data_IF_564172868450
#
_entry.id   IF_564172868450
#
_cell.length_a   1.000
_cell.length_b   1.000
_cell.length_c   1.000
_cell.angle_alpha   90.00
_cell.angle_beta   90.00
_cell.angle_gamma   90.00
#
_symmetry.space_group_name_H-M   'P 1'
#
loop_
_entity.id
_entity.type
_entity.pdbx_description
1 polymer ?
#
# COMPACT_ATOMS: atom_id res chain seq x y z
N UNK A 1 -12.92 -23.66 22.07
CA UNK A 1 -12.77 -22.95 21.19
C UNK A 1 -13.03 -21.64 21.23
N UNK A 2 -12.21 -20.69 20.69
CA UNK A 2 -12.47 -18.91 20.58
C UNK A 2 -12.96 -18.83 19.28
N UNK A 3 -14.04 -17.97 19.54
CA UNK A 3 -15.09 -17.81 18.15
C UNK A 3 -14.67 -16.09 18.42
N UNK A 4 -15.01 -15.37 16.82
CA UNK A 4 -14.79 -14.39 16.52
C UNK A 4 -16.35 -13.73 17.40
N UNK A 5 -15.84 -12.52 18.10
CA UNK A 5 -17.04 -11.38 18.20
C UNK A 5 -17.99 -10.73 17.07
N UNK A 6 -18.91 -10.73 17.47
CA UNK A 6 -19.74 -10.11 15.90
C UNK A 6 -19.55 -8.61 15.25
N UNK A 7 -18.52 -7.79 16.04
CA UNK A 7 -17.65 -6.96 16.21
C UNK A 7 -16.26 -7.14 15.01
N UNK A 8 -15.65 -8.40 15.58
CA UNK A 8 -14.53 -8.63 14.84
C UNK A 8 -15.07 -9.38 13.60
N UNK A 9 -16.10 -10.05 13.58
CA UNK A 9 -16.61 -10.48 12.08
C UNK A 9 -16.85 -9.23 11.02
N UNK A 10 -17.38 -8.48 11.41
CA UNK A 10 -17.95 -7.25 10.36
C UNK A 10 -16.98 -6.54 10.41
N UNK A 11 -15.90 -6.34 11.02
CA UNK A 11 -14.77 -5.34 10.75
C UNK A 11 -13.64 -6.58 9.85
N UNK A 12 -13.58 -7.66 10.02
CA UNK A 12 -12.61 -8.85 8.97
C UNK A 12 -13.55 -8.43 7.77
N UNK A 13 -14.82 -8.75 7.72
CA UNK A 13 -15.50 -8.34 6.46
C UNK A 13 -15.43 -7.41 5.75
N UNK A 14 -15.59 -6.11 6.32
CA UNK A 14 -15.13 -4.87 5.65
C UNK A 14 -14.10 -4.69 5.45
N UNK A 15 -13.13 -4.97 5.57
CA UNK A 15 -11.69 -5.06 5.34
C UNK A 15 -11.48 -5.88 4.42
N UNK A 16 -11.76 -6.82 4.11
CA UNK A 16 -12.42 -8.24 2.82
C UNK A 16 -12.24 -7.43 1.72
N UNK A 17 -13.92 -6.59 1.85
CA UNK A 17 -14.89 -6.24 1.12
C UNK A 17 -13.90 -5.25 0.76
N UNK A 18 -12.68 -4.24 0.93
CA UNK A 18 -12.41 -3.42 0.72
C UNK A 18 -11.20 -3.92 0.00
N UNK A 19 -10.85 -4.26 0.33
CA UNK A 19 -9.44 -4.94 -0.58
C UNK A 19 -9.98 -5.58 -1.88
N UNK A 20 -10.98 -5.92 -2.08
CA UNK A 20 -11.90 -6.67 -3.20
C UNK A 20 -11.56 -5.65 -4.02
N UNK A 21 -12.39 -4.30 -3.71
CA UNK A 21 -12.48 -3.19 -4.41
C UNK A 21 -11.18 -2.77 -4.81
N UNK A 22 -9.93 -2.69 -4.54
CA UNK A 22 -8.77 -1.91 -4.82
C UNK A 22 -8.59 -2.99 -5.77
N UNK A 23 -8.43 -4.64 -5.28
CA UNK A 23 -8.38 -5.73 -6.44
C UNK A 23 -8.97 -5.04 -8.02
N UNK A 24 -10.14 -4.44 -7.75
CA UNK A 24 -10.60 -5.19 -9.37
C UNK A 24 -9.88 -3.26 -9.36
N UNK A 25 -10.15 -2.32 -8.95
CA UNK A 25 -9.18 -1.20 -9.57
C UNK A 25 -8.05 -1.24 -10.14
N UNK A 26 -7.19 -1.99 -9.24
CA UNK A 26 -5.98 -2.19 -10.35
C UNK A 26 -6.13 -3.25 -11.45
N UNK A 27 -7.12 -4.00 -11.56
CA UNK A 27 -7.83 -4.36 -13.11
C UNK A 27 -8.09 -3.54 -13.84
N UNK A 28 -8.86 -2.86 -13.72
CA UNK A 28 -9.47 -1.74 -14.38
C UNK A 28 -8.72 -0.57 -14.88
N UNK A 29 -7.15 -0.07 -14.36
CA UNK A 29 -6.41 0.25 -14.65
C UNK A 29 -5.19 -0.51 -15.61
N UNK A 30 -5.49 -1.95 -15.45
CA UNK A 30 -4.48 -2.99 -16.33
C UNK A 30 -3.30 -2.86 -15.39
N UNK A 31 -2.93 -3.26 -14.21
CA UNK A 31 -2.10 -3.27 -13.24
C UNK A 31 -1.81 -3.94 -12.70
N UNK A 32 -1.32 -4.76 -12.27
CA UNK A 32 -0.92 -6.00 -11.21
C UNK A 32 -1.23 -5.78 -10.00
N UNK A 33 -2.00 -6.29 -8.93
CA UNK A 33 -1.71 -5.48 -7.39
C UNK A 33 -0.19 -5.29 -7.09
N UNK A 34 0.95 -6.17 -7.43
CA UNK A 34 2.01 -5.67 -6.89
C UNK A 34 2.41 -4.39 -7.53
N UNK A 35 2.25 -4.56 -8.69
CA UNK A 35 2.61 -2.77 -9.62
C UNK A 35 1.74 -1.84 -9.06
N UNK A 36 0.41 -2.06 -9.07
CA UNK A 36 -0.76 -1.36 -8.30
C UNK A 36 0.20 -0.16 -6.73
N UNK A 37 0.59 -1.28 -5.98
CA UNK A 37 1.31 -1.02 -5.14
C UNK A 37 2.43 -0.31 -5.20
N UNK A 38 3.06 -0.69 -5.72
CA UNK A 38 4.50 0.21 -5.94
C UNK A 38 4.56 1.35 -6.42
N UNK A 39 3.60 1.43 -7.77
CA UNK A 39 3.46 2.82 -8.49
C UNK A 39 2.80 3.64 -7.50
N UNK A 40 1.53 3.08 -6.47
CA UNK A 40 0.66 3.74 -5.67
C UNK A 40 1.75 4.44 -4.53
N UNK A 41 2.65 3.83 -3.78
CA UNK A 41 3.81 4.15 -2.78
C UNK A 41 4.20 4.83 -3.38
N UNK A 42 5.22 5.05 -4.77
CA UNK A 42 6.29 5.69 -5.44
C UNK A 42 5.42 7.22 -5.72
N UNK A 43 4.27 7.36 -5.82
CA UNK A 43 2.96 8.08 -6.13
C UNK A 43 3.08 9.26 -4.92
N UNK A 44 2.64 8.40 -4.03
CA UNK A 44 2.17 8.89 -2.72
C UNK A 44 3.31 9.68 -2.11
N UNK A 45 4.86 9.11 -2.27
CA UNK A 45 6.06 9.68 -1.27
C UNK A 45 6.77 10.69 -2.34
N UNK A 46 5.66 10.40 -3.46
CA UNK A 46 6.79 12.22 -4.07
C UNK A 46 7.45 11.93 -5.34
N UNK A 47 7.29 10.26 -6.04
CA UNK A 47 8.31 9.51 -7.11
C UNK A 47 9.17 8.70 -6.75
N UNK A 48 9.72 8.79 -5.38
CA UNK A 48 11.05 8.22 -5.32
C UNK A 48 10.56 8.13 -3.75
N UNK A 49 11.33 6.74 -3.46
CA UNK A 49 11.32 6.18 -2.14
C UNK A 49 12.23 5.12 -1.56
N UNK A 50 12.82 4.74 -0.43
CA UNK A 50 13.45 3.68 -0.23
C UNK A 50 12.77 1.85 -0.14
N UNK A 51 13.42 1.12 -0.46
CA UNK A 51 13.02 0.37 -1.28
C UNK A 51 12.26 -0.39 0.18
N UNK A 52 12.68 -0.20 1.30
CA UNK A 52 12.16 -1.10 2.66
C UNK A 52 10.67 -0.18 2.86
N UNK A 53 10.43 1.13 2.06
CA UNK A 53 9.13 1.62 2.49
C UNK A 53 7.99 1.38 1.56
N UNK A 54 8.47 0.69 0.55
CA UNK A 54 7.85 0.14 -0.73
C UNK A 54 7.11 -0.81 0.18
N UNK A 55 7.81 -2.08 0.63
CA UNK A 55 7.64 -3.24 1.35
C UNK A 55 6.96 -2.84 2.75
N UNK A 56 7.00 -1.77 3.57
CA UNK A 56 6.71 -1.22 4.65
C UNK A 56 4.65 -0.92 4.36
N UNK A 57 5.56 -0.32 3.19
CA UNK A 57 3.84 0.47 3.08
C UNK A 57 2.88 -0.34 2.01
N UNK A 58 3.39 -1.41 1.44
CA UNK A 58 2.61 -2.27 1.12
C UNK A 58 2.17 -3.34 1.49
N UNK A 59 2.52 -3.89 2.49
CA UNK A 59 2.35 -5.06 3.05
C UNK A 59 2.77 -6.28 2.31
N UNK A 60 3.73 -6.24 1.07
CA UNK A 60 3.99 -7.08 0.50
C UNK A 60 5.35 -8.14 0.39
N UNK A 61 5.59 -8.85 0.34
CA UNK A 61 7.08 -9.78 0.86
C UNK A 61 7.88 -9.28 -0.22
N UNK A 62 9.19 -8.86 0.48
CA UNK A 62 10.39 -8.46 -0.35
C UNK A 62 10.57 -8.71 -1.64
N UNK A 63 10.23 -10.67 -1.82
CA UNK A 63 10.26 -11.30 -2.96
C UNK A 63 9.57 -10.74 -3.91
N UNK A 64 8.32 -10.51 -3.32
CA UNK A 64 7.04 -10.26 -4.37
C UNK A 64 7.23 -8.51 -4.96
N UNK A 65 7.91 -7.84 -4.09
CA UNK A 65 8.33 -6.79 -4.42
C UNK A 65 9.21 -6.58 -5.50
N UNK A 66 10.45 -7.52 -5.16
CA UNK A 66 11.80 -7.55 -6.36
C UNK A 66 11.36 -7.92 -7.44
N UNK A 67 9.95 -9.14 -7.53
CA UNK A 67 9.73 -9.86 -8.94
C UNK A 67 9.10 -8.30 -9.93
N UNK A 68 7.98 -7.92 -8.98
CA UNK A 68 7.41 -6.55 -9.56
C UNK A 68 8.48 -5.89 -9.91
N UNK A 69 9.15 -5.50 -10.06
CA UNK A 69 10.13 -3.94 -9.53
C UNK A 69 10.74 -4.42 -11.12
N UNK A 70 11.28 -5.30 -11.14
CA UNK A 70 12.24 -5.89 -12.20
C UNK A 70 11.26 -5.83 -13.43
N UNK A 71 10.36 -6.12 -13.43
CA UNK A 71 9.41 -6.34 -15.01
C UNK A 71 8.99 -4.61 -14.83
N UNK A 72 9.04 -3.77 -13.82
CA UNK A 72 8.48 -1.73 -13.95
C UNK A 72 9.85 -1.74 -14.50
N UNK A 73 11.07 -2.25 -14.15
CA UNK A 73 11.91 -1.56 -14.67
C UNK A 73 12.57 -1.99 -16.19
N UNK A 74 12.14 -3.25 -16.35
CA UNK A 74 12.07 -3.38 -18.09
C UNK A 74 11.32 -2.91 -18.53
N UNK A 75 10.19 -2.21 -18.49
CA UNK A 75 8.94 -0.99 -19.22
C UNK A 75 9.58 -0.05 -18.96
N UNK A 76 10.71 -0.08 -18.51
CA UNK A 76 11.15 1.81 -18.76
C UNK A 76 10.26 2.49 -17.09
N UNK A 77 9.66 1.91 -16.38
CA UNK A 77 8.99 2.88 -15.87
C UNK A 77 9.29 3.21 -14.42
N UNK A 78 10.41 2.46 -14.00
CA UNK A 78 11.18 2.60 -12.54
C UNK A 78 12.63 2.80 -12.80
N UNK A 79 13.78 3.03 -11.90
CA UNK A 79 14.96 2.78 -11.82
C UNK A 79 15.33 2.82 -10.46
N UNK A 80 16.25 1.49 -10.18
CA UNK A 80 16.74 1.50 -8.83
C UNK A 80 18.07 1.98 -8.63
N UNK A 81 18.18 2.77 -7.71
CA UNK A 81 19.79 2.90 -7.28
C UNK A 81 20.18 2.37 -6.07
N UNK A 82 21.26 1.99 -5.68
CA UNK A 82 21.51 1.54 -4.82
C UNK A 82 23.38 2.10 -4.49
N UNK A 83 22.77 2.90 -3.15
CA UNK A 83 23.84 3.48 -2.10
C UNK A 83 24.28 2.65 -1.19
N UNK A 84 25.21 1.68 -1.66
CA UNK A 84 25.84 0.92 -0.33
C UNK A 84 24.63 -0.69 -0.48
N UNK A 85 25.15 -1.65 0.15
CA UNK A 85 25.18 -2.97 -0.53
C UNK A 85 23.54 -3.23 0.63
N UNK A 86 23.06 -2.52 1.34
CA UNK A 86 21.65 -2.30 1.89
C UNK A 86 20.43 -1.42 1.70
N UNK A 87 20.88 -0.24 0.61
CA UNK A 87 20.45 0.84 0.48
C UNK A 87 19.80 1.01 -0.84
N UNK A 88 18.95 0.78 -1.37
CA UNK A 88 18.15 0.79 -2.63
C UNK A 88 17.01 1.64 -2.36
N UNK A 89 17.21 3.01 -3.68
CA UNK A 89 15.88 4.08 -3.71
C UNK A 89 15.54 3.94 -5.26
N UNK A 90 14.13 3.31 -5.33
CA UNK A 90 13.54 3.86 -6.31
C UNK A 90 12.60 4.76 -6.87
N UNK A 91 12.89 5.18 -7.93
CA UNK A 91 12.78 6.48 -8.44
C UNK A 91 11.49 6.11 -9.74
N UNK A 92 10.43 6.65 -9.99
CA UNK A 92 9.80 6.98 -11.11
C UNK A 92 10.37 7.38 -12.16
N UNK A 93 10.97 6.65 -13.57
CA UNK A 93 10.94 7.56 -14.18
C UNK A 93 9.72 8.80 -14.98
N UNK A 94 10.11 9.42 -16.23
CA UNK A 94 9.02 9.84 -17.11
C UNK A 94 8.37 9.67 -17.05
N UNK A 95 8.00 8.15 -18.08
CA UNK A 95 7.03 7.39 -18.37
C UNK A 95 6.39 6.72 -16.93
N UNK A 96 7.21 6.55 -16.15
CA UNK A 96 6.58 5.67 -15.24
C UNK A 96 5.61 7.03 -14.20
N UNK A 97 6.61 8.18 -14.37
CA UNK A 97 5.46 9.30 -13.51
C UNK A 97 3.82 9.14 -13.98
N UNK A 98 4.24 9.35 -15.48
CA UNK A 98 2.77 10.01 -16.61
C UNK A 98 2.22 8.48 -16.50
N UNK A 99 2.39 7.34 -16.22
CA UNK A 99 1.75 5.90 -16.09
C UNK A 99 1.04 5.71 -14.28
N UNK A 100 1.83 6.89 -13.41
CA UNK A 100 1.49 7.08 -12.58
C UNK A 100 0.42 7.72 -12.21
N UNK A 101 0.05 8.74 -12.95
CA UNK A 101 -0.54 9.83 -13.27
C UNK A 101 -2.07 9.59 -13.61
N UNK A 102 -2.00 8.42 -14.68
CA UNK A 102 -3.21 8.00 -15.52
C UNK A 102 -3.99 6.90 -14.27
N UNK A 103 -3.22 6.47 -13.77
CA UNK A 103 -3.64 4.80 -12.75
C UNK A 103 -3.86 5.47 -11.51
N UNK A 104 -2.86 5.19 -10.77
CA UNK A 104 -2.89 5.41 -9.12
C UNK A 104 -2.96 6.45 -8.51
N UNK A 105 -2.86 7.64 -9.08
CA UNK A 105 -2.95 9.23 -8.76
C UNK A 105 -4.45 9.58 -8.67
N UNK A 106 -5.57 9.02 -9.79
CA UNK A 106 -7.00 8.65 -9.54
C UNK A 106 -7.21 8.28 -8.02
N UNK A 107 -6.73 6.66 -7.76
CA UNK A 107 -7.15 6.55 -6.89
C UNK A 107 -7.29 7.39 -5.43
N UNK A 108 -5.72 7.85 -5.69
CA UNK A 108 -5.73 8.62 -4.02
C UNK A 108 -6.27 9.61 -4.40
N UNK A 109 -6.62 10.35 -5.07
CA UNK A 109 -7.93 11.63 -5.12
C UNK A 109 -9.11 10.85 -5.17
N UNK A 110 -9.86 10.19 -5.21
CA UNK A 110 -10.82 9.42 -4.60
C UNK A 110 -10.58 9.17 -2.89
N UNK A 111 -9.36 8.61 -2.35
CA UNK A 111 -9.49 8.77 -1.36
C UNK A 111 -9.19 9.87 -0.81
N UNK A 112 -8.65 10.75 -1.24
CA UNK A 112 -8.85 11.84 -0.70
C UNK A 112 -9.99 12.74 -0.26
N UNK A 113 -10.88 12.53 -1.55
CA UNK A 113 -12.16 13.01 -1.41
C UNK A 113 -12.98 12.15 -0.54
N UNK A 114 -12.92 10.69 -0.18
CA UNK A 114 -13.32 10.30 0.96
C UNK A 114 -13.41 10.78 2.15
N UNK A 115 -11.94 10.60 2.46
CA UNK A 115 -11.54 11.11 3.82
C UNK A 115 -11.79 12.43 4.38
N UNK A 116 -11.67 13.44 3.00
CA UNK A 116 -11.89 14.93 3.46
C UNK A 116 -13.66 14.99 3.78
N UNK A 117 -14.78 14.12 3.13
CA UNK A 117 -16.05 14.66 3.56
C UNK A 117 -16.28 13.85 4.75
N UNK A 118 -15.35 13.33 5.75
CA UNK A 118 -15.45 13.45 7.00
C UNK A 118 -15.31 14.47 8.06
N UNK A 119 -16.21 14.12 8.94
CA UNK A 119 -15.76 15.67 10.09
C UNK A 119 -13.99 14.79 10.69
N UNK A 120 -13.67 16.15 10.65
CA UNK A 120 -12.45 16.13 10.49
C UNK A 120 -12.31 15.39 12.44
N UNK A 121 -13.44 15.56 13.24
CA UNK A 121 -12.84 15.04 14.62
C UNK A 121 -13.20 12.97 13.81
N UNK A 122 -14.05 12.88 13.63
CA UNK A 122 -14.30 11.48 12.82
C UNK A 122 -12.42 10.66 12.03
N UNK A 123 -12.17 11.47 11.16
CA UNK A 123 -11.20 11.50 10.81
C UNK A 123 -10.39 10.97 11.76
N UNK A 124 -9.65 11.90 12.54
CA UNK A 124 -9.13 11.84 13.30
C UNK A 124 -8.91 10.25 14.08
N UNK A 125 -9.90 9.88 15.33
CA UNK A 125 -10.71 8.98 15.59
C UNK A 125 -10.42 8.01 15.07
N UNK A 126 -10.50 7.98 13.62
CA UNK A 126 -10.63 6.24 12.65
C UNK A 126 -9.10 6.71 12.34
N UNK A 127 -7.93 7.43 12.11
CA UNK A 127 -7.00 7.25 12.20
C UNK A 127 -6.05 6.96 13.54
N UNK A 128 -6.65 7.24 14.70
CA UNK A 128 -5.77 7.14 15.81
C UNK A 128 -6.35 5.45 16.44
N UNK A 129 -7.63 5.44 16.15
CA UNK A 129 -7.52 4.04 16.68
C UNK A 129 -7.34 2.47 15.48
N UNK A 130 -6.92 3.03 14.19
CA UNK A 130 -6.10 2.07 13.39
C UNK A 130 -5.09 2.06 13.97
N UNK A 131 -4.47 3.38 14.30
CA UNK A 131 -2.61 2.73 15.03
C UNK A 131 -3.08 2.14 16.08
N UNK A 132 -3.61 2.61 17.15
CA UNK A 132 -3.95 1.79 18.63
C UNK A 132 -3.97 -0.31 18.14
N UNK A 133 -5.29 0.19 16.93
CA UNK A 133 -4.70 -1.51 16.23
C UNK A 133 -3.19 -2.61 16.29
N UNK A 134 -2.69 -1.17 14.97
CA UNK A 134 -1.80 -1.76 14.80
C UNK A 134 -0.60 -2.08 15.73
N UNK A 135 -0.71 -0.78 16.60
CA UNK A 135 0.55 -1.43 17.89
C UNK A 135 0.06 -2.30 18.66
N UNK A 136 -0.89 -2.67 19.32
CA UNK A 136 -1.22 -3.44 19.90
C UNK A 136 -1.18 -4.89 19.42
N UNK A 137 -1.17 -5.08 18.17
CA UNK A 137 -1.13 -6.62 17.30
C UNK A 137 0.11 -6.84 17.56
N UNK A 138 0.96 -5.79 16.67
CA UNK A 138 2.61 -5.74 16.86
C UNK A 138 3.52 -6.33 17.98
N UNK A 139 2.68 -5.71 19.60
CA UNK A 139 3.05 -5.83 20.57
C UNK A 139 2.98 -7.26 20.94
N UNK A 140 1.30 -7.48 20.88
CA UNK A 140 0.91 -9.53 20.99
C UNK A 140 1.38 -10.28 19.78
N UNK A 141 1.05 -10.21 18.85
CA UNK A 141 1.79 -11.07 17.79
C UNK A 141 3.20 -11.78 18.43
N UNK A 142 3.96 -11.19 18.87
CA UNK A 142 4.97 -12.23 19.41
C UNK A 142 4.66 -13.02 20.64
N UNK A 143 3.45 -12.82 21.10
CA UNK A 143 3.07 -14.29 22.28
C UNK A 143 2.82 -15.30 21.30
N UNK A 144 2.69 -15.61 20.25
CA UNK A 144 2.33 -16.39 19.40
C UNK A 144 3.50 -17.18 18.90
N UNK A 145 3.42 -18.68 19.11
CA UNK A 145 4.84 -19.23 18.64
C UNK A 145 4.43 -20.53 17.75
N UNK A 146 5.48 -20.33 16.83
CA UNK A 146 5.16 -21.66 15.97
C UNK A 146 5.54 -23.16 16.36
#
# INVERSE_FOLDING_TARGET
>A
MTQQSKQLRRFNRLVGETDAVYHELANRLGLSDSAFQILYTLRAEGGACPLRDICAFSGLTKQTVNSALHKLEAEGSVTTESSGARHKTVTLTPKGAELAEKTVAKVIEIENEILGSWPAEDLEKYIRLTEEFLVSMRARAQEVHS
#
